data_IF_389428568602
#
_entry.id   IF_389428568602
#
_cell.length_a   1.000
_cell.length_b   1.000
_cell.length_c   1.000
_cell.angle_alpha   90.00
_cell.angle_beta   90.00
_cell.angle_gamma   90.00
#
_symmetry.space_group_name_H-M   'P 1'
#
loop_
_entity.id
_entity.type
_entity.pdbx_description
1 polymer ?
#
# COMPACT_ATOMS: atom_id res chain seq x y z
N UNK A 1 16.54 3.56 -29.98
CA UNK A 1 16.94 4.03 -28.75
C UNK A 1 17.29 2.83 -27.71
N UNK A 2 17.72 2.59 -27.34
CA UNK A 2 18.04 1.71 -26.08
C UNK A 2 17.26 2.03 -25.06
N UNK A 3 16.26 1.73 -24.03
CA UNK A 3 15.82 1.69 -23.44
C UNK A 3 16.18 1.88 -22.12
N UNK A 4 16.25 2.75 -20.83
CA UNK A 4 17.34 2.27 -19.83
C UNK A 4 16.15 2.21 -18.51
N UNK A 5 15.34 2.14 -18.67
CA UNK A 5 13.75 1.41 -18.27
C UNK A 5 14.43 0.59 -16.86
N UNK A 6 14.50 0.00 -15.66
CA UNK A 6 14.57 -0.94 -15.11
C UNK A 6 13.49 -2.08 -15.13
N UNK A 7 14.46 -2.99 -15.20
CA UNK A 7 13.46 -4.23 -15.93
C UNK A 7 14.07 -5.76 -15.01
N UNK A 8 13.05 -6.47 -14.80
CA UNK A 8 13.51 -8.17 -14.28
C UNK A 8 13.15 -7.47 -12.51
N UNK A 9 14.02 -8.93 -11.92
CA UNK A 9 14.47 -8.42 -10.39
C UNK A 9 14.82 -7.18 -9.70
N UNK A 10 15.51 -6.70 -10.48
CA UNK A 10 16.28 -5.17 -10.22
C UNK A 10 14.59 -4.32 -9.92
N UNK A 11 13.58 -4.25 -11.49
CA UNK A 11 12.63 -3.58 -11.13
C UNK A 11 11.30 -3.95 -9.98
N UNK A 12 11.96 -4.99 -9.58
CA UNK A 12 10.96 -5.79 -8.38
C UNK A 12 11.06 -4.63 -7.07
N UNK A 13 12.67 -5.38 -6.91
CA UNK A 13 13.50 -4.88 -5.42
C UNK A 13 13.41 -3.54 -5.66
N UNK A 14 13.09 -2.38 -6.86
CA UNK A 14 13.09 -1.47 -7.02
C UNK A 14 12.09 -0.61 -6.23
N UNK A 15 10.92 -1.28 -6.29
CA UNK A 15 9.79 -1.01 -6.35
C UNK A 15 8.99 -0.98 -5.15
N UNK A 16 9.96 -1.95 -3.65
CA UNK A 16 9.83 -2.01 -2.58
C UNK A 16 8.94 -3.31 -2.80
N UNK A 17 8.70 -4.16 -3.65
CA UNK A 17 8.10 -5.14 -3.47
C UNK A 17 9.05 -6.86 -3.31
N UNK A 18 8.85 -7.49 -2.73
CA UNK A 18 9.52 -8.71 -2.40
C UNK A 18 9.10 -9.78 -3.32
N UNK A 19 10.88 -10.95 -3.55
CA UNK A 19 10.53 -10.98 -4.97
C UNK A 19 9.85 -11.98 -5.30
N UNK A 20 9.30 -12.77 -4.12
CA UNK A 20 8.72 -13.60 -3.89
C UNK A 20 7.15 -13.01 -4.51
N UNK A 21 6.63 -12.38 -4.15
CA UNK A 21 5.44 -11.66 -4.69
C UNK A 21 5.59 -11.18 -6.10
N UNK A 22 6.46 -10.64 -6.05
CA UNK A 22 6.72 -10.20 -7.80
C UNK A 22 7.04 -11.53 -8.73
N UNK A 23 7.04 -12.67 -8.28
CA UNK A 23 6.79 -13.42 -9.18
C UNK A 23 5.54 -14.54 -8.84
N UNK A 24 5.01 -14.11 -7.77
CA UNK A 24 3.48 -14.35 -8.13
C UNK A 24 2.59 -13.41 -8.90
N UNK A 25 2.61 -12.15 -8.98
CA UNK A 25 2.14 -11.18 -10.27
C UNK A 25 2.78 -11.50 -11.39
N UNK A 26 4.32 -12.05 -11.64
CA UNK A 26 4.47 -12.30 -12.84
C UNK A 26 3.13 -13.50 -13.52
N UNK A 27 3.40 -14.34 -12.61
CA UNK A 27 2.57 -15.70 -12.82
C UNK A 27 1.27 -15.73 -13.01
N UNK A 28 0.70 -14.27 -12.20
CA UNK A 28 -0.73 -14.58 -12.90
C UNK A 28 -0.92 -13.46 -13.65
N UNK A 29 0.43 -12.96 -14.29
CA UNK A 29 -0.16 -12.08 -15.70
C UNK A 29 0.57 -12.78 -16.72
N UNK A 30 1.15 -14.15 -16.78
CA UNK A 30 1.44 -14.60 -17.92
C UNK A 30 0.23 -15.68 -18.08
N UNK A 31 -0.28 -16.24 -16.51
CA UNK A 31 -1.66 -17.65 -16.96
C UNK A 31 -2.88 -16.56 -17.52
N UNK A 32 -2.95 -15.53 -17.09
CA UNK A 32 -3.98 -14.41 -17.64
C UNK A 32 -3.81 -13.90 -18.69
N UNK A 33 -2.98 -14.08 -19.30
CA UNK A 33 -2.37 -13.05 -20.59
C UNK A 33 -3.14 -11.78 -20.07
N UNK A 34 -2.50 -10.92 -19.20
CA UNK A 34 -2.77 -9.76 -18.72
C UNK A 34 -2.15 -8.97 -18.54
N UNK A 35 -1.53 -7.56 -18.74
CA UNK A 35 -0.40 -6.98 -18.35
C UNK A 35 -1.06 -6.31 -16.87
N UNK A 36 -0.22 -6.64 -15.80
CA UNK A 36 -1.11 -6.09 -14.50
C UNK A 36 0.08 -5.24 -14.39
N UNK A 37 -0.38 -3.63 -14.09
CA UNK A 37 0.46 -2.87 -13.33
C UNK A 37 0.39 -2.64 -12.00
N UNK A 38 1.05 -2.28 -11.05
CA UNK A 38 1.24 -2.01 -9.44
C UNK A 38 1.83 -0.84 -9.40
N UNK A 39 1.30 -0.11 -7.81
CA UNK A 39 2.05 1.02 -7.51
C UNK A 39 3.02 0.56 -6.83
N UNK A 40 3.90 1.11 -6.64
CA UNK A 40 5.33 0.70 -5.54
C UNK A 40 4.95 1.05 -4.12
N UNK A 41 5.24 0.05 -3.32
CA UNK A 41 4.92 0.30 -1.80
C UNK A 41 6.25 0.49 -1.32
N UNK A 42 6.92 0.81 -2.18
CA UNK A 42 8.56 1.43 -1.13
C UNK A 42 9.36 0.31 0.11
N UNK A 43 10.37 0.80 0.28
CA UNK A 43 11.22 -0.28 1.25
C UNK A 43 10.78 -0.22 2.40
N UNK A 44 10.28 0.67 2.92
CA UNK A 44 9.76 0.64 4.09
C UNK A 44 8.84 -0.75 4.40
N UNK A 45 8.22 -1.04 3.29
CA UNK A 45 6.50 -2.04 3.40
C UNK A 45 7.43 -3.57 3.27
N UNK A 46 8.32 -3.27 3.01
CA UNK A 46 9.15 -4.75 2.20
C UNK A 46 9.45 -6.10 2.99
N UNK A 47 9.68 -5.29 4.44
CA UNK A 47 10.29 -6.05 5.32
C UNK A 47 9.06 -6.92 6.38
N UNK A 48 7.81 -5.70 6.18
CA UNK A 48 6.73 -6.18 7.28
C UNK A 48 5.72 -6.68 6.14
N UNK A 49 6.11 -6.82 4.70
CA UNK A 49 5.37 -7.93 3.87
C UNK A 49 5.93 -9.44 4.20
N UNK A 50 7.09 -9.19 3.92
CA UNK A 50 7.82 -10.90 4.31
C UNK A 50 7.56 -11.01 5.69
N UNK A 51 7.38 -10.31 6.67
CA UNK A 51 7.06 -10.63 8.06
C UNK A 51 5.53 -11.17 8.48
N UNK A 52 4.50 -10.98 7.36
CA UNK A 52 3.49 -11.63 7.09
C UNK A 52 2.42 -10.54 8.15
N UNK A 53 2.97 -9.41 7.98
CA UNK A 53 2.06 -7.90 8.71
C UNK A 53 0.88 -8.03 7.51
N UNK A 54 -0.73 -7.65 8.03
CA UNK A 54 -1.70 -7.37 7.80
C UNK A 54 -1.71 -6.27 6.85
N UNK A 55 -2.38 -6.09 5.61
CA UNK A 55 -2.26 -4.89 4.59
C UNK A 55 -3.65 -3.69 4.64
N UNK A 56 -3.54 -2.61 4.48
CA UNK A 56 -4.64 -1.74 4.39
C UNK A 56 -5.72 -2.31 3.63
N UNK A 57 -6.96 -1.90 4.02
CA UNK A 57 -8.25 -2.57 3.12
C UNK A 57 -8.70 -0.84 2.34
N UNK A 58 -9.69 -1.57 1.50
CA UNK A 58 -10.36 -0.26 0.86
C UNK A 58 -10.94 1.15 1.64
N UNK A 59 -11.25 0.21 3.23
CA UNK A 59 -11.99 1.59 3.93
C UNK A 59 -11.37 1.96 4.83
N UNK A 60 -9.90 2.00 4.77
CA UNK A 60 -8.24 2.81 5.30
C UNK A 60 -7.72 4.03 4.58
N UNK A 61 -8.60 4.25 4.19
CA UNK A 61 -7.40 5.43 3.30
C UNK A 61 -6.57 6.53 3.95
N UNK A 62 -5.99 6.09 4.95
CA UNK A 62 -4.52 6.88 5.66
C UNK A 62 -3.11 6.51 4.72
N UNK A 63 -2.59 7.24 4.88
CA UNK A 63 -1.22 6.70 4.44
C UNK A 63 -0.43 6.22 5.78
N UNK A 64 0.79 5.76 5.54
CA UNK A 64 1.45 4.93 6.09
C UNK A 64 2.93 6.11 6.13
N UNK A 65 3.57 5.86 7.51
CA UNK A 65 4.81 6.04 7.84
C UNK A 65 5.84 5.74 7.35
N UNK A 66 6.92 6.79 7.37
CA UNK A 66 8.19 6.45 6.69
C UNK A 66 9.28 7.08 7.06
N UNK A 67 9.25 7.09 8.46
CA UNK A 67 10.00 7.75 9.53
C UNK A 67 9.54 6.93 10.90
N UNK A 68 10.78 6.89 11.71
CA UNK A 68 10.73 6.06 13.20
C UNK A 68 10.74 4.61 13.16
N UNK A 69 10.65 4.12 14.79
CA UNK A 69 10.13 2.51 14.84
C UNK A 69 9.06 2.20 13.85
N UNK A 70 8.33 2.94 13.74
CA UNK A 70 7.10 2.50 12.93
C UNK A 70 6.65 2.91 11.90
N UNK A 71 7.99 3.04 10.90
CA UNK A 71 7.68 3.25 9.23
C UNK A 71 7.56 2.15 8.47
N UNK A 72 6.51 2.59 7.75
CA UNK A 72 6.14 1.46 7.30
C UNK A 72 5.07 0.91 7.41
N UNK A 73 4.26 1.14 8.75
CA UNK A 73 2.89 1.17 9.38
C UNK A 73 2.15 2.01 8.99
N UNK A 74 0.95 1.41 8.76
CA UNK A 74 -0.59 2.66 9.27
C UNK A 74 -0.56 2.94 10.61
N UNK A 75 -0.51 4.46 11.45
CA UNK A 75 -0.62 4.76 12.24
C UNK A 75 -2.28 5.37 13.22
N UNK A 76 -2.28 5.03 14.34
CA UNK A 76 -3.39 5.83 14.88
C UNK A 76 -3.29 7.16 15.37
N UNK A 77 -1.75 7.75 15.20
CA UNK A 77 -1.34 8.84 15.59
C UNK A 77 -1.20 9.73 13.95
N UNK A 78 -2.04 10.91 13.91
CA UNK A 78 -2.33 11.50 12.52
C UNK A 78 -0.92 11.78 12.17
N UNK A 79 0.36 12.39 13.24
CA UNK A 79 1.37 12.93 12.77
C UNK A 79 2.31 11.69 12.10
N UNK A 80 2.23 10.45 12.32
CA UNK A 80 3.06 9.45 11.65
C UNK A 80 2.52 8.96 10.31
N UNK A 81 2.94 9.93 9.35
CA UNK A 81 2.31 9.84 7.80
C UNK A 81 3.72 10.56 6.99
N UNK A 82 3.61 10.19 6.04
CA UNK A 82 4.32 10.23 5.23
C UNK A 82 4.24 11.35 4.19
N UNK A 83 3.17 12.09 4.53
CA UNK A 83 2.55 13.37 4.10
C UNK A 83 2.34 14.49 5.19
N UNK A 84 2.83 15.91 4.99
CA UNK A 84 2.18 16.40 6.74
C UNK A 84 1.05 17.18 6.26
N UNK A 85 0.21 17.25 5.54
CA UNK A 85 -1.57 16.90 5.83
C UNK A 85 -2.42 16.29 6.75
N UNK A 86 -1.45 16.71 8.45
CA UNK A 86 -2.46 15.86 9.36
C UNK A 86 -3.97 15.75 9.48
N UNK A 87 -4.63 16.55 8.29
CA UNK A 87 -5.75 17.14 8.53
C UNK A 87 -7.04 16.17 7.97
N UNK A 88 -6.04 15.89 6.65
CA UNK A 88 -6.67 14.86 5.94
C UNK A 88 -6.13 13.28 6.43
N UNK A 89 -5.17 13.10 6.82
CA UNK A 89 -5.15 12.08 7.63
C UNK A 89 -5.71 11.33 8.86
N UNK A 90 -6.00 12.85 9.53
CA UNK A 90 -7.08 12.32 10.51
C UNK A 90 -8.70 11.80 9.90
N UNK A 91 -9.00 12.31 9.05
CA UNK A 91 -10.20 12.33 8.40
C UNK A 91 -10.13 10.89 7.84
N UNK A 92 -9.03 10.44 7.44
CA UNK A 92 -9.19 8.93 6.83
C UNK A 92 -8.64 8.00 7.74
N UNK A 93 -8.27 8.27 8.92
CA UNK A 93 -8.24 7.30 9.73
C UNK A 93 -9.67 7.13 10.86
N UNK A 94 -10.28 8.40 11.10
CA UNK A 94 -11.58 8.12 11.64
C UNK A 94 -12.98 7.72 10.21
N UNK A 95 -12.40 7.71 8.86
CA UNK A 95 -13.71 6.67 8.32
C UNK A 95 -13.04 5.27 8.44
N UNK A 96 -11.49 4.81 8.81
CA UNK A 96 -11.41 3.39 8.60
C UNK A 96 -12.10 2.97 10.32
N UNK A 97 -12.09 3.92 11.39
CA UNK A 97 -12.99 3.17 12.33
C UNK A 97 -14.38 3.42 12.17
N UNK A 98 -15.10 4.10 11.88
CA UNK A 98 -16.21 3.97 11.17
C UNK A 98 -16.83 3.10 10.48
N UNK A 99 -15.98 2.47 9.94
CA UNK A 99 -15.94 1.19 8.82
C UNK A 99 -15.75 -0.34 9.57
N UNK A 100 -15.06 -0.07 11.01
CA UNK A 100 -15.02 -1.23 12.19
C UNK A 100 -13.23 -0.95 11.89
N UNK A 101 -12.89 -0.32 11.46
CA UNK A 101 -11.38 -0.56 12.12
C UNK A 101 -10.95 -0.35 13.74
N UNK A 102 -10.15 -0.38 14.13
CA UNK A 102 -9.18 -0.99 15.12
C UNK A 102 -8.17 -0.52 15.81
N UNK A 103 -7.50 -0.11 16.56
CA UNK A 103 -5.87 0.05 17.02
C UNK A 103 -5.47 -1.53 17.60
N UNK A 104 -4.08 -1.82 17.37
CA UNK A 104 -3.47 -2.72 18.00
C UNK A 104 -2.14 -2.25 18.69
N UNK A 105 -1.13 -2.51 20.07
CA UNK A 105 -0.10 -2.02 20.21
C UNK A 105 1.29 -2.09 19.10
N UNK A 106 2.25 -1.57 18.90
CA UNK A 106 2.74 -2.24 17.94
C UNK A 106 4.15 -2.52 18.19
N UNK A 107 4.40 -3.82 17.93
CA UNK A 107 5.65 -4.62 18.02
C UNK A 107 6.46 -5.31 16.74
N UNK A 108 7.55 -4.84 17.03
CA UNK A 108 8.61 -5.20 15.83
C UNK A 108 9.34 -6.49 15.81
N UNK A 109 9.90 -7.00 14.89
CA UNK A 109 11.12 -8.00 15.43
C UNK A 109 12.36 -7.16 15.46
N UNK A 110 13.19 -8.26 16.26
CA UNK A 110 14.93 -7.76 16.11
C UNK A 110 14.78 -7.46 14.64
N UNK A 111 15.18 -7.90 13.40
CA UNK A 111 15.52 -7.79 12.11
C UNK A 111 14.92 -6.69 11.96
N UNK A 112 13.57 -6.52 11.89
CA UNK A 112 12.67 -5.48 11.88
C UNK A 112 13.80 -3.82 12.74
N UNK A 113 13.97 -4.46 13.67
CA UNK A 113 14.67 -3.36 14.40
C UNK A 113 16.17 -2.35 13.66
N UNK A 114 16.64 -3.70 13.31
CA UNK A 114 17.99 -3.57 13.10
C UNK A 114 17.94 -3.00 11.64
N UNK A 115 16.99 -3.12 10.87
CA UNK A 115 17.10 -2.64 9.25
C UNK A 115 16.55 -1.26 9.43
N UNK A 116 15.75 -1.31 10.09
CA UNK A 116 15.15 0.74 10.60
C UNK A 116 16.05 1.19 10.70
N UNK A 117 17.66 0.84 11.47
CA UNK A 117 18.70 1.69 12.34
C UNK A 117 19.16 1.66 11.02
N UNK A 118 19.40 0.66 10.16
CA UNK A 118 21.08 0.45 9.56
C UNK A 118 20.43 0.84 7.90
N UNK A 119 19.68 0.00 7.32
CA UNK A 119 19.25 -0.16 5.79
C UNK A 119 18.52 1.08 5.97
N UNK A 120 17.42 1.41 6.27
CA UNK A 120 16.11 2.45 5.78
C UNK A 120 16.74 3.42 6.34
N UNK A 121 17.72 3.73 7.49
CA UNK A 121 17.67 4.69 8.18
C UNK A 121 16.72 5.57 8.89
N UNK A 122 15.33 5.08 9.55
CA UNK A 122 14.35 5.59 9.77
C UNK A 122 14.86 6.23 11.24
N UNK A 123 15.61 5.85 12.24
CA UNK A 123 15.41 6.32 13.08
C UNK A 123 17.12 6.36 14.26
N UNK A 124 17.25 6.96 14.67
CA UNK A 124 18.58 6.90 15.27
C UNK A 124 18.24 6.20 16.76
N UNK A 125 19.68 5.81 17.12
CA UNK A 125 19.94 5.01 18.45
C UNK A 125 20.61 6.25 19.20
N UNK A 126 19.93 6.37 20.56
CA UNK A 126 20.29 7.29 22.21
C UNK A 126 21.22 6.70 22.56
N UNK A 127 20.86 5.23 23.28
CA UNK A 127 20.90 4.29 24.11
C UNK A 127 20.13 3.23 24.17
N UNK A 128 20.87 1.74 25.01
CA UNK A 128 19.33 1.31 25.47
C UNK A 128 20.72 0.54 26.39
N UNK A 129 20.23 -1.05 25.83
CA UNK A 129 20.69 -2.38 26.62
C UNK A 129 20.00 -3.70 25.96
N UNK A 130 19.88 -4.90 26.41
CA UNK A 130 19.44 -5.95 26.33
C UNK A 130 17.80 -5.98 26.17
N UNK A 131 16.97 -5.29 27.34
CA UNK A 131 15.81 -5.12 27.56
C UNK A 131 15.19 -4.15 26.84
N UNK A 132 15.49 -2.83 26.74
CA UNK A 132 14.95 -1.92 26.30
C UNK A 132 16.43 -0.81 25.78
N UNK A 133 15.57 -0.35 24.09
CA UNK A 133 16.47 0.51 23.08
C UNK A 133 15.64 1.85 23.11
N UNK A 134 16.27 2.89 23.14
CA UNK A 134 15.92 4.45 22.92
C UNK A 134 16.57 5.09 21.83
N UNK A 135 15.48 5.71 20.79
CA UNK A 135 16.13 5.94 19.67
C UNK A 135 14.91 7.25 19.75
N UNK A 136 15.59 8.37 18.59
CA UNK A 136 14.86 9.38 18.03
C UNK A 136 14.57 9.30 16.72
N UNK A 137 13.53 10.09 16.24
CA UNK A 137 13.20 10.06 14.55
C UNK A 137 12.64 11.35 14.22
N UNK A 138 13.01 11.83 13.22
CA UNK A 138 12.46 12.63 12.67
C UNK A 138 11.21 13.03 11.90
N UNK A 139 10.04 13.11 11.77
CA UNK A 139 8.99 13.16 10.53
C UNK A 139 9.57 14.33 9.42
N UNK A 140 8.28 14.00 8.51
CA UNK A 140 8.85 15.37 6.97
C UNK A 140 8.49 16.73 7.87
N UNK A 141 7.98 17.01 8.55
CA UNK A 141 8.30 18.53 9.35
C UNK A 141 9.17 18.87 9.82
N UNK A 142 10.24 17.86 10.13
CA UNK A 142 11.63 18.09 10.62
C UNK A 142 11.17 18.35 11.74
N UNK A 143 10.79 17.81 12.89
CA UNK A 143 9.80 17.86 14.51
C UNK A 143 10.46 16.53 14.84
N UNK A 144 11.69 16.46 15.63
CA UNK A 144 12.29 15.22 16.11
C UNK A 144 11.40 14.49 17.83
N UNK A 145 11.24 13.46 17.42
CA UNK A 145 10.64 12.65 18.57
C UNK A 145 11.27 11.50 19.03
N UNK A 146 11.16 11.23 20.51
CA UNK A 146 11.64 10.29 20.86
C UNK A 146 10.95 8.94 21.38
N UNK A 147 11.45 7.74 21.53
CA UNK A 147 10.76 6.66 21.04
C UNK A 147 11.62 5.58 22.27
N UNK A 148 11.22 4.71 22.55
CA UNK A 148 11.62 3.51 23.58
C UNK A 148 10.86 2.16 23.27
N UNK A 149 11.96 1.03 22.66
CA UNK A 149 11.44 -0.05 22.15
C UNK A 149 11.83 -1.13 23.64
N UNK A 150 11.18 -1.69 23.96
CA UNK A 150 11.27 -2.62 24.98
C UNK A 150 10.91 -3.91 24.69
N UNK A 151 11.86 -4.76 25.09
CA UNK A 151 11.43 -5.93 24.86
C UNK A 151 10.87 -6.76 25.40
N UNK A 152 10.35 -7.73 25.12
CA UNK A 152 8.97 -8.56 25.83
C UNK A 152 8.58 -9.97 24.74
N UNK A 153 8.36 -10.71 25.34
CA UNK A 153 7.70 -12.24 25.14
C UNK A 153 6.25 -12.41 24.93
N UNK A 154 5.86 -13.58 24.51
CA UNK A 154 4.30 -13.96 24.63
C UNK A 154 3.52 -13.12 24.33
N UNK A 155 4.09 -11.91 23.09
CA UNK A 155 3.01 -11.64 22.69
C UNK A 155 2.42 -12.77 21.20
N UNK A 156 0.95 -12.67 21.29
CA UNK A 156 0.15 -13.44 19.99
C UNK A 156 0.44 -13.34 19.14
N UNK A 157 0.95 -14.60 18.53
CA UNK A 157 1.32 -14.79 17.17
C UNK A 157 2.49 -14.45 17.04
N UNK A 158 3.53 -14.24 17.91
CA UNK A 158 5.01 -14.77 17.82
C UNK A 158 5.66 -15.99 18.17
N UNK A 159 4.48 -17.64 18.01
CA UNK A 159 5.39 -18.70 18.24
C UNK A 159 6.52 -18.90 19.67
N UNK A 160 6.72 -17.98 20.44
CA UNK A 160 7.59 -17.94 21.47
C UNK A 160 8.62 -16.70 21.68
N UNK A 161 8.48 -16.34 20.30
CA UNK A 161 9.68 -15.58 20.08
C UNK A 161 9.78 -13.78 20.63
N UNK A 162 11.14 -13.29 20.78
CA UNK A 162 10.76 -12.01 21.39
C UNK A 162 10.34 -10.59 20.54
N UNK A 163 9.96 -9.98 20.72
CA UNK A 163 9.51 -8.58 20.29
C UNK A 163 9.94 -7.32 20.68
N UNK A 164 10.14 -6.31 20.17
CA UNK A 164 10.01 -5.38 20.51
C UNK A 164 9.02 -4.43 20.63
N UNK A 165 8.13 -4.34 21.61
CA UNK A 165 7.10 -3.03 21.94
C UNK A 165 7.59 -1.60 21.79
N UNK A 166 6.37 -1.06 20.94
CA UNK A 166 7.40 0.25 20.79
C UNK A 166 6.36 1.48 20.92
N UNK A 167 7.10 2.32 21.87
CA UNK A 167 6.56 3.17 22.83
C UNK A 167 7.07 4.58 22.61
N UNK A 168 6.36 5.13 23.41
CA UNK A 168 6.43 6.77 22.50
C UNK A 168 7.65 7.49 24.12
N UNK A 169 8.43 8.28 23.89
CA UNK A 169 9.37 8.83 24.71
C UNK A 169 8.41 9.35 25.93
N UNK A 170 9.16 9.57 27.43
CA UNK A 170 7.85 10.03 28.37
C UNK A 170 7.97 11.15 28.43
N UNK A 171 8.08 12.01 27.55
CA UNK A 171 8.22 13.56 27.02
C UNK A 171 7.14 13.44 26.01
N UNK A 172 7.03 13.16 25.35
CA UNK A 172 5.87 12.54 23.92
C UNK A 172 4.48 12.35 24.26
N UNK A 173 3.26 13.01 23.70
CA UNK A 173 2.12 12.97 23.63
C UNK A 173 1.48 12.30 22.11
N UNK A 174 0.75 11.09 22.12
CA UNK A 174 0.20 11.24 21.28
C UNK A 174 -0.80 12.04 20.70
N UNK A 175 -0.88 12.71 19.45
CA UNK A 175 -2.02 13.81 18.61
C UNK A 175 -3.31 12.33 18.47
N UNK A 176 -4.32 12.97 19.32
CA UNK A 176 -5.24 12.13 18.93
C UNK A 176 -6.30 12.33 17.89
N UNK A 177 -7.31 11.30 17.67
CA UNK A 177 -7.79 11.43 16.40
C UNK A 177 -9.39 10.68 16.94
N UNK A 178 -9.41 10.53 18.11
CA UNK A 178 -10.31 9.60 18.87
C UNK A 178 -10.79 8.36 18.50
N UNK A 179 -9.70 7.33 19.11
CA UNK A 179 -9.37 6.07 18.22
C UNK A 179 -10.06 5.31 19.74
N UNK A 180 -10.48 5.68 20.84
CA UNK A 180 -10.78 4.95 21.97
C UNK A 180 -9.05 4.96 23.13
N UNK A 181 -8.11 5.24 22.63
CA UNK A 181 -6.98 4.95 23.15
C UNK A 181 -6.35 6.37 23.88
N UNK A 182 -5.27 6.13 25.54
CA UNK A 182 -4.86 7.87 25.91
C UNK A 182 -3.90 7.60 25.30
N UNK A 183 -4.18 9.37 25.24
CA UNK A 183 -3.13 10.22 24.75
C UNK A 183 -1.49 10.87 25.20
N UNK A 184 -1.56 10.27 26.48
CA UNK A 184 -0.16 10.25 27.55
C UNK A 184 -0.44 9.28 28.65
N UNK A 185 0.90 8.93 28.55
CA UNK A 185 0.91 7.84 30.02
C UNK A 185 -0.05 7.83 31.19
N UNK A 186 -0.36 7.27 31.95
CA UNK A 186 -0.63 7.71 33.38
C UNK A 186 0.57 8.08 34.10
N UNK A 187 1.39 7.76 33.98
CA UNK A 187 2.72 8.15 35.04
C UNK A 187 4.26 7.98 34.11
N UNK A 188 5.09 8.70 34.52
CA UNK A 188 6.28 8.66 33.81
C UNK A 188 6.78 6.96 33.61
N UNK A 189 6.21 6.05 34.25
CA UNK A 189 7.00 5.15 34.60
C UNK A 189 5.84 4.22 33.56
N UNK A 190 4.71 4.60 33.39
CA UNK A 190 4.41 3.78 32.34
C UNK A 190 4.24 4.41 31.30
N UNK A 191 4.81 3.71 29.63
CA UNK A 191 5.37 4.61 28.60
C UNK A 191 3.55 4.29 27.70
N UNK A 192 3.75 5.03 26.69
CA UNK A 192 2.19 5.14 25.97
C UNK A 192 2.46 4.37 24.59
N UNK A 193 1.87 3.35 24.12
CA UNK A 193 2.31 2.66 23.09
C UNK A 193 2.01 3.54 22.09
N UNK A 194 2.92 3.03 21.14
CA UNK A 194 2.44 3.41 19.30
C UNK A 194 1.52 2.24 19.04
N UNK A 195 0.25 3.09 18.64
CA UNK A 195 -0.82 2.24 17.92
C UNK A 195 -0.76 2.18 16.45
N UNK A 196 -0.96 1.07 16.25
CA UNK A 196 -0.68 1.11 14.61
C UNK A 196 -2.44 0.61 14.18
N UNK A 197 -3.05 0.73 12.82
CA UNK A 197 -4.84 0.12 12.80
C UNK A 197 -4.69 -0.76 12.46
N UNK A 198 -5.26 -1.29 12.61
CA UNK A 198 -5.91 -2.71 12.58
C UNK A 198 -7.32 -2.51 11.41
N UNK A 199 -7.02 -3.20 9.84
CA UNK A 199 -8.04 -2.90 8.97
C UNK A 199 -9.11 -3.65 9.42
N UNK A 200 -10.54 -2.82 8.97
CA UNK A 200 -11.60 -3.95 9.54
C UNK A 200 -11.87 -4.95 8.71
N UNK A 201 -11.38 -5.39 7.95
CA UNK A 201 -11.87 -6.71 7.22
C UNK A 201 -10.27 -7.43 7.70
N UNK A 202 -9.39 -6.82 8.67
CA UNK A 202 -8.40 -7.96 8.71
C UNK A 202 -8.86 -9.51 9.35
N UNK A 203 -8.57 -10.55 8.79
CA UNK A 203 -8.86 -11.72 8.97
C UNK A 203 -8.59 -12.34 10.66
N UNK A 204 -10.04 -12.89 11.22
CA UNK A 204 -10.15 -13.08 12.56
C UNK A 204 -8.59 -13.53 13.13
N UNK A 205 -7.94 -14.20 12.64
CA UNK A 205 -6.44 -15.51 13.36
C UNK A 205 -6.07 -14.40 12.68
N UNK A 206 -5.56 -13.22 11.89
CA UNK A 206 -4.63 -12.44 12.13
C UNK A 206 -5.07 -11.07 14.02
N UNK A 207 -5.96 -11.06 13.04
CA UNK A 207 -6.72 -9.79 14.33
C UNK A 207 -6.17 -9.97 15.59
N UNK A 208 -6.01 -11.32 16.03
CA UNK A 208 -5.92 -11.48 17.44
C UNK A 208 -4.54 -11.58 17.72
N UNK A 209 -3.50 -11.21 16.57
CA UNK A 209 -1.99 -11.58 16.90
C UNK A 209 -1.68 -9.74 16.31
N UNK A 210 -0.17 -9.87 16.95
CA UNK A 210 0.69 -8.39 16.52
C UNK A 210 0.45 -8.05 15.24
N UNK A 211 0.47 -9.07 14.20
CA UNK A 211 0.24 -8.70 12.81
C UNK A 211 -0.62 -8.56 11.79
N UNK A 212 -1.73 -7.91 13.25
CA UNK A 212 -3.07 -7.25 12.61
C UNK A 212 -2.89 -5.38 12.58
N UNK A 213 -1.12 -5.14 13.05
CA UNK A 213 -0.38 -4.25 12.40
C UNK A 213 -0.40 -3.84 11.48
N UNK A 214 -1.23 -2.58 10.66
CA UNK A 214 -1.51 -2.88 8.77
C UNK A 214 -0.26 -1.70 8.53
N UNK A 215 0.49 -2.79 7.60
CA UNK A 215 1.48 -2.18 6.38
C UNK A 215 0.74 -1.67 5.15
N UNK A 216 1.17 -0.92 3.84
CA UNK A 216 0.91 -1.20 2.70
C UNK A 216 0.21 -2.37 1.91
N UNK A 217 -0.46 -2.32 1.27
CA UNK A 217 -1.42 -2.97 0.26
C UNK A 217 -0.48 -2.59 -1.32
N UNK A 218 -0.61 -3.70 -2.21
CA UNK A 218 -0.71 -3.83 -3.50
C UNK A 218 -1.78 -3.03 -4.11
N UNK A 219 -1.53 -2.01 -3.95
CA UNK A 219 -2.52 -0.71 -5.47
C UNK A 219 -2.12 -0.98 -6.66
N UNK A 220 -3.44 -1.70 -7.08
CA UNK A 220 -2.90 -1.69 -9.04
C UNK A 220 -2.77 -0.39 -9.43
N UNK A 221 -1.87 -0.26 -10.30
CA UNK A 221 -2.38 0.99 -11.04
C UNK A 221 -3.71 0.91 -12.50
N UNK A 222 -3.26 -0.18 -13.13
CA UNK A 222 -3.73 -0.31 -14.37
C UNK A 222 -3.81 -2.03 -14.51
N UNK A 223 -4.90 -2.64 -15.30
CA UNK A 223 -5.12 -3.75 -16.04
C UNK A 223 -5.23 -3.74 -17.59
N UNK A 224 -4.01 -4.36 -18.03
CA UNK A 224 -4.25 -4.41 -19.71
C UNK A 224 -5.25 -5.76 -20.39
N UNK A 225 -5.95 -6.10 -20.57
CA UNK A 225 -5.88 -7.63 -21.52
C UNK A 225 -5.64 -7.21 -22.64
N UNK A 226 -5.01 -8.83 -23.05
CA UNK A 226 -5.09 -9.00 -24.83
C UNK A 226 -5.99 -8.30 -25.41
N UNK A 227 -5.74 -7.67 -26.54
CA UNK A 227 -6.98 -7.07 -27.14
C UNK A 227 -8.04 -8.67 -27.92
N UNK A 228 -7.47 -9.43 -27.59
CA UNK A 228 -8.48 -10.70 -28.26
C UNK A 228 -9.55 -10.64 -27.22
N UNK A 229 -9.18 -11.20 -26.06
CA UNK A 229 -9.75 -10.90 -25.28
C UNK A 229 -10.60 -10.38 -23.98
N UNK A 230 -10.55 -9.06 -24.59
CA UNK A 230 -11.23 -7.77 -24.41
C UNK A 230 -12.28 -7.71 -24.26
N UNK A 231 -13.27 -7.56 -23.29
CA UNK A 231 -14.76 -7.17 -23.44
C UNK A 231 -15.26 -6.06 -22.66
N UNK A 232 -15.97 -5.17 -23.33
CA UNK A 232 -16.16 -3.84 -22.78
C UNK A 232 -17.34 -3.73 -22.22
N UNK A 233 -18.36 -4.73 -22.61
CA UNK A 233 -19.56 -5.02 -22.03
C UNK A 233 -19.75 -6.46 -20.92
N UNK A 234 -18.67 -7.21 -21.32
CA UNK A 234 -18.16 -7.91 -19.94
C UNK A 234 -17.34 -7.91 -19.04
N UNK A 235 -16.11 -8.60 -19.25
CA UNK A 235 -14.87 -8.38 -18.45
C UNK A 235 -14.46 -7.61 -18.08
N UNK A 236 -14.47 -6.55 -18.72
CA UNK A 236 -14.14 -5.57 -18.83
C UNK A 236 -14.94 -3.86 -18.57
N UNK A 237 -15.88 -4.42 -18.46
CA UNK A 237 -16.98 -3.53 -17.75
C UNK A 237 -16.63 -2.77 -16.60
N UNK A 238 -16.71 -1.04 -16.75
CA UNK A 238 -16.08 -0.75 -15.03
C UNK A 238 -17.78 -0.76 -14.54
N UNK A 239 -17.78 -0.75 -13.47
CA UNK A 239 -19.18 -0.34 -12.63
C UNK A 239 -19.73 0.98 -12.70
N UNK A 240 -19.03 2.20 -12.80
CA UNK A 240 -18.95 3.69 -13.09
C UNK A 240 -19.40 3.67 -14.86
N UNK A 241 -20.29 3.73 -15.39
CA UNK A 241 -20.82 3.95 -16.61
C UNK A 241 -20.11 5.34 -17.61
N UNK A 242 -18.68 5.46 -18.27
CA UNK A 242 -18.16 5.59 -19.18
C UNK A 242 -16.63 6.28 -18.07
N UNK A 243 -16.53 5.81 -17.68
CA UNK A 243 -15.50 6.13 -16.14
C UNK A 243 -14.13 5.76 -17.12
N UNK A 244 -13.93 4.32 -18.02
CA UNK A 244 -12.84 4.35 -18.78
C UNK A 244 -12.52 5.30 -19.41
N UNK A 245 -13.06 6.51 -19.88
CA UNK A 245 -13.11 7.24 -21.43
C UNK A 245 -13.00 8.30 -20.86
N UNK A 246 -13.80 9.18 -19.61
CA UNK A 246 -14.44 10.22 -19.77
C UNK A 246 -14.41 10.47 -18.39
N UNK A 247 -13.46 11.91 -17.70
CA UNK A 247 -13.86 12.22 -16.02
C UNK A 247 -14.97 12.39 -15.76
N UNK A 248 -15.47 11.22 -14.73
CA UNK A 248 -17.31 11.26 -14.30
C UNK A 248 -17.03 12.47 -12.49
N UNK A 249 -18.36 12.39 -12.51
CA UNK A 249 -18.46 13.43 -11.47
C UNK A 249 -18.60 12.50 -10.16
N UNK A 250 -18.27 13.03 -8.80
CA UNK A 250 -18.22 11.65 -7.88
C UNK A 250 -19.58 11.03 -7.62
N UNK A 251 -20.32 11.89 -7.70
CA UNK A 251 -21.93 11.98 -7.99
C UNK A 251 -22.32 10.32 -8.22
N UNK A 252 -21.67 10.13 -9.70
CA UNK A 252 -22.14 8.69 -11.01
C UNK A 252 -21.28 7.62 -9.64
N UNK A 253 -19.87 7.69 -9.38
CA UNK A 253 -18.82 6.64 -8.42
C UNK A 253 -19.52 6.64 -7.29
N UNK A 254 -20.07 7.29 -6.47
CA UNK A 254 -20.98 7.17 -5.66
C UNK A 254 -22.53 6.17 -5.53
N UNK A 255 -23.06 6.66 -6.96
CA UNK A 255 -23.94 5.78 -6.84
C UNK A 255 -24.00 4.42 -7.38
N UNK A 256 -22.55 3.85 -7.81
CA UNK A 256 -22.62 2.92 -9.02
C UNK A 256 -20.81 2.03 -8.27
N UNK A 257 -20.26 2.72 -8.07
CA UNK A 257 -18.97 1.64 -7.48
C UNK A 257 -19.70 0.95 -6.35
N UNK A 258 -18.92 -0.38 -6.39
CA UNK A 258 -18.73 -1.46 -5.50
C UNK A 258 -18.45 -0.99 -4.17
N UNK A 259 -18.88 -1.12 -2.94
CA UNK A 259 -18.36 -0.26 -1.86
C UNK A 259 -17.47 -0.77 -1.22
N UNK A 260 -17.35 -1.95 -1.53
CA UNK A 260 -15.91 -2.31 -0.66
C UNK A 260 -15.13 -2.88 -1.65
N UNK A 261 -15.19 -2.79 -3.05
CA UNK A 261 -14.10 -3.18 -3.99
C UNK A 261 -13.90 -1.33 -5.11
N UNK A 262 -14.49 -0.69 -4.87
CA UNK A 262 -14.82 0.53 -5.64
C UNK A 262 -15.22 0.28 -7.25
N UNK A 263 -14.84 1.05 -8.22
CA UNK A 263 -15.04 0.74 -9.67
C UNK A 263 -14.24 -0.50 -10.08
N UNK A 264 -14.89 -1.45 -9.51
CA UNK A 264 -13.84 -2.92 -10.20
C UNK A 264 -14.62 -3.65 -11.46
N UNK A 265 -13.80 -3.94 -12.20
CA UNK A 265 -14.18 -4.81 -13.13
C UNK A 265 -14.53 -6.25 -12.96
N UNK A 266 -14.87 -7.37 -13.91
CA UNK A 266 -15.23 -8.38 -13.44
C UNK A 266 -13.62 -9.50 -13.58
N UNK A 267 -12.67 -9.16 -14.32
CA UNK A 267 -11.25 -9.23 -15.01
C UNK A 267 -10.94 -8.49 -13.75
N UNK A 268 -10.76 -7.31 -13.18
CA UNK A 268 -9.60 -6.98 -11.97
C UNK A 268 -10.46 -7.83 -10.53
N UNK A 269 -11.44 -7.94 -10.55
CA UNK A 269 -11.81 -8.96 -9.67
C UNK A 269 -11.37 -10.48 -9.65
N UNK A 270 -11.38 -10.76 -10.13
CA UNK A 270 -10.70 -12.29 -10.78
C UNK A 270 -9.20 -12.16 -10.39
N UNK A 271 -8.09 -11.01 -11.37
CA UNK A 271 -7.11 -11.18 -11.28
C UNK A 271 -6.58 -10.82 -9.50
N UNK A 272 -7.23 -9.83 -8.98
CA UNK A 272 -7.05 -9.60 -7.78
C UNK A 272 -7.40 -10.68 -6.29
N UNK A 273 -8.10 -11.98 -6.79
CA UNK A 273 -8.20 -13.35 -6.25
C UNK A 273 -7.14 -14.12 -6.93
N UNK A 274 -6.68 -14.04 -8.00
CA UNK A 274 -5.66 -14.83 -8.13
C UNK A 274 -4.43 -14.58 -7.86
N UNK A 275 -4.12 -13.44 -7.99
CA UNK A 275 -2.85 -12.65 -7.07
C UNK A 275 -2.76 -13.03 -5.87
N UNK A 276 -3.61 -12.84 -4.96
CA UNK A 276 -3.89 -12.49 -3.28
C UNK A 276 -4.04 -13.98 -3.17
N UNK A 277 -4.18 -15.57 -3.88
CA UNK A 277 -4.32 -16.36 -3.92
C UNK A 277 -2.38 -17.14 -3.97
N UNK A 278 -2.19 -16.53 -4.89
CA UNK A 278 -0.80 -16.82 -5.29
C UNK A 278 0.36 -16.63 -4.14
N UNK A 279 0.33 -15.46 -4.01
CA UNK A 279 0.92 -14.16 -3.14
C UNK A 279 0.77 -15.58 -1.28
N UNK A 280 -0.17 -15.72 -0.93
CA UNK A 280 -0.60 -16.71 -0.01
C UNK A 280 0.23 -18.39 -0.10
N UNK A 281 0.08 -18.67 -1.12
CA UNK A 281 0.95 -20.05 -2.05
C UNK A 281 2.86 -19.60 -1.62
N UNK A 282 2.98 -18.90 -1.52
CA UNK A 282 4.38 -18.27 -1.13
C UNK A 282 4.49 -18.06 0.34
N UNK A 283 3.54 -18.51 1.15
CA UNK A 283 3.93 -18.43 2.64
C UNK A 283 3.10 -17.23 3.37
N UNK A 284 2.75 -16.00 2.57
CA UNK A 284 2.09 -15.09 3.17
C UNK A 284 1.29 -15.09 4.00
N UNK A 285 0.72 -15.20 5.58
CA UNK A 285 -0.40 -14.98 6.76
C UNK A 285 -0.95 -13.78 6.64
N UNK A 286 -0.55 -12.75 5.95
CA UNK A 286 -1.22 -11.28 6.68
C UNK A 286 -2.47 -11.35 5.77
N UNK A 287 -3.24 -12.07 5.55
CA UNK A 287 -4.51 -11.88 4.31
C UNK A 287 -4.40 -11.74 3.26
N UNK A 288 -5.00 -10.78 2.50
CA UNK A 288 -5.21 -10.05 1.28
C UNK A 288 -4.21 -9.30 1.51
N UNK A 289 -3.32 -9.17 0.04
CA UNK A 289 -2.80 -7.68 -0.60
C UNK A 289 -2.63 -7.14 -1.59
N UNK A 290 -3.94 -7.22 -1.95
CA UNK A 290 -4.64 -6.36 -3.47
C UNK A 290 -6.35 -6.76 -2.20
N UNK A 291 -6.48 -5.17 -2.57
CA UNK A 291 -7.97 -5.13 -1.87
C UNK A 291 -8.87 -5.12 -2.52
N UNK A 292 -8.51 -3.99 -3.77
CA UNK A 292 -9.74 -3.01 -4.49
C UNK A 292 -9.38 -2.90 -5.97
N UNK A 293 -9.98 -2.33 -6.66
CA UNK A 293 -9.81 -1.90 -8.41
C UNK A 293 -8.40 -0.96 -8.21
N UNK A 294 -8.32 -1.36 -9.40
CA UNK A 294 -6.99 -0.33 -10.03
C UNK A 294 -7.11 1.36 -9.87
N UNK A 295 -5.96 1.72 -9.97
CA UNK A 295 -6.44 3.45 -9.99
C UNK A 295 -6.57 3.77 -11.65
N UNK A 296 -6.59 3.18 -12.60
CA UNK A 296 -7.22 3.71 -13.20
C UNK A 296 -8.96 3.93 -13.86
N UNK A 297 -9.74 3.14 -12.55
CA UNK A 297 -10.83 3.37 -11.95
C UNK A 297 -11.11 4.50 -11.67
N UNK A 298 -10.15 5.10 -10.77
CA UNK A 298 -9.85 5.73 -9.20
C UNK A 298 -11.12 7.30 -9.92
N UNK A 299 -11.54 7.82 -8.98
CA UNK A 299 -12.40 9.37 -9.04
C UNK A 299 -10.87 9.81 -8.72
N UNK A 300 -11.35 11.16 -8.84
CA UNK A 300 -10.17 12.59 -8.40
C UNK A 300 -8.89 12.31 -8.54
N UNK A 301 -8.22 11.33 -9.66
CA UNK A 301 -6.94 11.35 -9.83
C UNK A 301 -6.71 12.19 -10.82
N UNK A 302 -5.65 13.14 -10.42
CA UNK A 302 -5.27 14.17 -11.51
C UNK A 302 -3.71 13.35 -11.62
N UNK A 303 -2.58 13.06 -11.16
CA UNK A 303 -1.77 12.56 -11.45
C UNK A 303 -1.01 11.08 -11.74
N UNK A 304 -0.58 10.76 -12.31
CA UNK A 304 0.17 9.47 -12.13
C UNK A 304 1.29 9.18 -11.02
N UNK A 305 1.28 8.95 -10.33
CA UNK A 305 2.18 7.99 -9.06
C UNK A 305 2.81 7.22 -9.41
N UNK A 306 4.29 7.89 -8.86
CA UNK A 306 5.64 6.58 -9.69
C UNK A 306 6.38 6.50 -8.34
N UNK A 307 6.71 5.25 -8.39
CA UNK A 307 7.18 4.27 -9.72
C UNK A 307 5.92 3.32 -9.76
N UNK A 308 6.04 2.90 -10.90
CA UNK A 308 4.89 1.78 -11.28
C UNK A 308 5.58 0.29 -11.85
N UNK A 309 5.28 -0.73 -11.45
CA UNK A 309 5.90 -1.84 -11.93
C UNK A 309 4.81 -2.32 -12.83
N UNK A 310 4.97 -2.88 -14.12
CA UNK A 310 4.53 -3.36 -15.08
C UNK A 310 5.10 -4.72 -14.88
N UNK A 311 4.11 -6.17 -15.23
CA UNK A 311 4.09 -7.45 -15.10
C UNK A 311 3.28 -7.56 -16.38
N UNK A 312 4.29 -7.55 -17.72
CA UNK A 312 3.80 -8.26 -18.85
C UNK A 312 3.72 -9.68 -18.86
N UNK A 313 2.77 -10.44 -19.64
CA UNK A 313 2.92 -11.95 -19.82
C UNK A 313 4.23 -12.20 -20.60
N UNK A 314 4.71 -13.10 -20.56
CA UNK A 314 5.96 -13.77 -20.51
C UNK A 314 7.35 -13.45 -20.98
N UNK A 315 7.23 -12.12 -20.11
CA UNK A 315 8.44 -10.86 -19.89
C UNK A 315 8.93 -10.66 -19.22
N UNK A 316 10.38 -9.80 -18.52
CA UNK A 316 10.36 -9.33 -17.61
C UNK A 316 9.77 -8.37 -17.39
N UNK A 317 9.39 -7.83 -15.86
CA UNK A 317 8.66 -7.15 -15.07
C UNK A 317 9.38 -5.33 -15.21
N UNK A 318 8.52 -4.53 -15.77
CA UNK A 318 9.22 -3.26 -15.79
C UNK A 318 8.68 -2.34 -15.64
N UNK A 319 9.78 -1.09 -14.54
CA UNK A 319 9.29 0.04 -13.55
C UNK A 319 9.68 0.44 -13.89
N UNK A 320 8.52 1.61 -14.15
CA UNK A 320 8.30 2.92 -14.78
C UNK A 320 8.45 4.06 -13.65
N UNK A 321 9.58 4.84 -13.89
CA UNK A 321 9.81 6.37 -12.88
C UNK A 321 9.68 7.49 -13.22
N UNK A 322 8.79 7.43 -14.39
CA UNK A 322 8.61 9.12 -14.56
C UNK A 322 7.00 8.59 -15.57
N UNK A 323 6.60 9.88 -16.32
CA UNK A 323 6.09 9.57 -17.55
C UNK A 323 6.36 9.38 -18.82
N UNK A 324 7.58 9.54 -19.01
CA UNK A 324 8.57 9.18 -20.74
C UNK A 324 8.74 7.75 -20.45
N UNK A 325 8.78 6.95 -19.37
CA UNK A 325 8.35 5.27 -19.29
C UNK A 325 7.40 4.91 -19.27
N UNK A 326 6.41 5.37 -18.71
CA UNK A 326 5.29 5.44 -18.85
C UNK A 326 4.86 5.43 -20.65
N UNK A 327 5.11 6.57 -21.29
CA UNK A 327 4.21 7.16 -22.48
C UNK A 327 4.73 5.79 -23.22
N UNK A 328 6.69 5.27 -23.43
CA UNK A 328 6.90 4.28 -24.39
C UNK A 328 6.48 3.06 -24.11
N UNK A 329 6.31 2.63 -22.57
CA UNK A 329 5.69 1.18 -22.54
C UNK A 329 4.32 1.40 -22.86
N UNK A 330 3.58 2.44 -22.71
CA UNK A 330 2.08 2.19 -23.62
C UNK A 330 2.62 1.79 -25.13
N UNK A 331 3.25 2.63 -25.24
CA UNK A 331 3.24 2.66 -27.27
C UNK A 331 3.57 0.76 -27.45
N UNK A 332 4.42 1.01 -26.83
CA UNK A 332 4.57 -0.56 -27.03
C UNK A 332 3.59 -1.41 -26.92
N UNK A 333 2.71 -1.64 -25.49
CA UNK A 333 1.83 -2.94 -24.97
C UNK A 333 0.43 -2.15 -25.90
N UNK A 334 0.37 -1.21 -26.71
CA UNK A 334 -0.84 -0.77 -27.25
C UNK A 334 -0.87 -1.14 -28.30
N UNK A 335 0.11 -2.39 -28.99
CA UNK A 335 -0.05 -3.37 -30.28
C UNK A 335 -1.07 -4.46 -30.06
N UNK A 336 -0.69 -4.98 -28.74
CA UNK A 336 -1.19 -6.23 -28.22
C UNK A 336 -2.42 -6.30 -27.50
N UNK A 337 -2.21 -5.01 -26.75
CA UNK A 337 -3.17 -4.68 -25.34
C UNK A 337 -4.43 -3.73 -25.63
N UNK A 338 -5.54 -3.78 -25.00
CA UNK A 338 -6.81 -2.82 -24.32
C UNK A 338 -6.12 -1.75 -23.58
N UNK A 339 -5.54 -0.72 -24.00
CA UNK A 339 -4.98 0.35 -22.70
C UNK A 339 -6.29 1.33 -21.87
N UNK A 340 -6.71 0.34 -20.64
CA UNK A 340 -8.02 1.04 -19.75
C UNK A 340 -6.82 2.19 -19.02
N UNK A 341 -7.22 3.23 -19.60
CA UNK A 341 -6.29 4.54 -18.47
C UNK A 341 -7.32 5.29 -17.84
N UNK A 342 -6.59 6.15 -16.83
CA UNK A 342 -7.88 6.74 -16.06
C UNK A 342 -7.66 8.17 -16.86
N UNK A 343 -9.09 8.60 -16.80
CA UNK A 343 -9.29 10.33 -17.61
C UNK A 343 -8.37 11.59 -16.90
N UNK A 344 -8.02 11.13 -15.27
CA UNK A 344 -7.28 12.13 -15.24
C UNK A 344 -5.71 12.25 -15.51
N UNK A 345 -5.29 11.08 -16.19
CA UNK A 345 -3.44 10.76 -16.44
C UNK A 345 -3.57 11.76 -17.90
N UNK A 346 -4.91 11.25 -18.52
CA UNK A 346 -4.61 12.04 -20.52
C UNK A 346 -3.23 12.95 -20.44
N UNK A 347 -3.95 14.30 -19.67
CA UNK A 347 -2.99 15.52 -19.84
C UNK A 347 -1.15 15.38 -19.91
N UNK A 348 -0.77 14.57 -18.75
CA UNK A 348 0.21 13.93 -18.47
C UNK A 348 1.21 13.15 -19.73
N UNK A 349 -0.09 12.29 -19.82
CA UNK A 349 0.14 11.38 -21.16
C UNK A 349 0.24 11.96 -22.11
N UNK A 350 -0.34 13.18 -22.42
CA UNK A 350 -0.71 13.78 -23.91
C UNK A 350 -1.34 13.38 -24.67
N UNK A 351 -2.72 12.57 -24.05
CA UNK A 351 -3.80 12.07 -24.85
C UNK A 351 -4.89 13.22 -25.51
N UNK A 352 -5.13 13.18 -26.14
CA UNK A 352 -6.88 13.50 -26.09
C UNK A 352 -8.00 12.73 -26.62
N UNK A 353 -9.45 13.03 -26.15
CA UNK A 353 -10.39 12.20 -25.90
C UNK A 353 -11.27 12.60 -27.03
N UNK A 354 -12.29 12.10 -28.24
CA UNK A 354 -12.90 12.84 -28.67
C UNK A 354 -14.09 13.20 -28.06
N UNK A 355 -15.29 13.59 -28.22
CA UNK A 355 -16.42 13.54 -27.57
C UNK A 355 -17.29 12.16 -27.55
N UNK A 356 -16.92 11.61 -28.38
CA UNK A 356 -17.13 9.55 -28.32
C UNK A 356 -16.57 8.87 -28.00
N UNK A 357 -15.66 9.41 -27.08
CA UNK A 357 -14.60 8.61 -25.96
C UNK A 357 -13.56 7.95 -26.55
N UNK A 358 -12.91 8.54 -27.68
CA UNK A 358 -12.07 7.51 -28.50
C UNK A 358 -10.50 8.48 -28.40
N UNK A 359 -9.39 7.66 -28.05
CA UNK A 359 -8.30 8.33 -27.62
C UNK A 359 -7.87 8.97 -28.97
N UNK A 360 -7.47 10.16 -29.15
CA UNK A 360 -6.79 11.13 -30.33
C UNK A 360 -5.36 11.00 -29.83
N UNK A 361 -4.40 11.26 -30.47
CA UNK A 361 -2.82 11.19 -30.74
C UNK A 361 -2.53 12.91 -30.77
#
# INVERSE_FOLDING_TARGET
>A
MKLNIVRGLSAIVSAGMPIQHGRAFQRVADTHECVIAVRAVGACATGLLLESYATKGFHNKAKSCTWGPMAGFVLADPRFTKNPDISSQRKALQGAVSSGGDETPLYITNDRRQALETQLKCMTLVGGNSQEMRYTASGPMGVSMSFILKYTTGVAGTKGEGLWGVFYGPQESRLSNSLTGLNQAQDRTNLLPVMAIVDPYCPVEVRQTYRAATTCDYDLWAVFPQRSSYSRSGADRRRVPGSDRLRQGLKSFIQHEDPHLGNITPRINLLRTALNTEVRAQGYQGGDVVHHSDEAGRPLVSDIDFPCLFFTPHEEAYCARNVHDVKHLLSVLSFDYVLGLNPGWHRQLGLTVSREGHYEV
#
